data_IF_821996052337
#
_entry.id   IF_821996052337
#
_cell.length_a   1.000
_cell.length_b   1.000
_cell.length_c   1.000
_cell.angle_alpha   90.00
_cell.angle_beta   90.00
_cell.angle_gamma   90.00
#
_symmetry.space_group_name_H-M   'P 1'
#
loop_
_entity.id
_entity.type
_entity.pdbx_description
1 polymer ?
#
# COMPACT_ATOMS: atom_id res chain seq x y z
N UNK A 1 -8.68 -5.34 -1.50
CA UNK A 1 -6.73 -4.85 -1.60
C UNK A 1 -7.15 -3.54 -0.87
N UNK A 2 -6.62 -3.20 -0.03
CA UNK A 2 -6.25 -1.52 0.35
C UNK A 2 -5.10 -1.46 -0.16
N UNK A 3 -5.18 -0.14 -0.62
CA UNK A 3 -4.09 1.14 -0.64
C UNK A 3 -3.45 1.13 0.30
N UNK A 4 -1.95 1.16 0.49
CA UNK A 4 -1.07 1.18 1.67
C UNK A 4 -1.03 2.27 2.30
N UNK A 5 -1.96 3.04 1.45
CA UNK A 5 -1.83 4.54 2.22
C UNK A 5 -3.28 5.43 2.74
N UNK A 6 -4.31 3.85 2.37
CA UNK A 6 -5.75 4.50 2.45
C UNK A 6 -5.78 4.36 4.29
N UNK A 7 -6.40 5.07 4.99
CA UNK A 7 -7.04 5.09 6.49
C UNK A 7 -7.38 3.63 6.66
N UNK A 8 -7.26 3.01 7.18
CA UNK A 8 -7.74 2.06 8.08
C UNK A 8 -9.35 1.99 8.29
N UNK A 9 -9.58 3.03 8.90
CA UNK A 9 -10.92 3.50 9.52
C UNK A 9 -12.04 3.25 8.78
N UNK A 10 -11.89 4.02 7.53
CA UNK A 10 -13.23 3.42 6.69
C UNK A 10 -13.24 2.19 6.32
N UNK A 11 -12.56 1.25 6.20
CA UNK A 11 -12.71 -0.35 5.82
C UNK A 11 -13.45 -0.57 7.68
N UNK A 12 -13.15 -0.22 8.99
CA UNK A 12 -13.47 -0.67 9.55
C UNK A 12 -15.09 -0.07 10.13
N UNK A 13 -15.38 1.13 9.33
CA UNK A 13 -16.51 1.79 9.39
C UNK A 13 -17.40 1.07 8.29
N UNK A 14 -16.83 0.71 6.90
CA UNK A 14 -17.53 -0.34 6.81
C UNK A 14 -17.77 -1.54 6.85
N UNK A 15 -17.03 -1.75 7.63
CA UNK A 15 -17.80 -3.48 8.36
C UNK A 15 -18.75 -2.92 9.85
N UNK A 16 -19.26 -2.13 10.09
CA UNK A 16 -19.72 -2.03 11.35
C UNK A 16 -21.41 -3.08 11.60
N UNK A 17 -21.31 -3.39 10.08
CA UNK A 17 -22.90 -4.03 10.13
C UNK A 17 -22.52 -5.73 10.25
N UNK A 18 -21.25 -5.82 9.98
CA UNK A 18 -21.05 -7.25 9.76
C UNK A 18 -19.86 -8.10 10.87
N UNK A 19 -20.49 -9.15 11.65
CA UNK A 19 -18.98 -9.56 12.21
C UNK A 19 -17.84 -10.00 11.22
N UNK A 20 -16.42 -10.31 11.13
CA UNK A 20 -15.79 -10.47 10.48
C UNK A 20 -14.50 -10.65 10.55
N UNK A 21 -13.66 -11.61 10.14
CA UNK A 21 -12.24 -11.29 10.67
C UNK A 21 -11.17 -10.77 9.56
N UNK A 22 -10.39 -10.42 9.97
CA UNK A 22 -9.43 -10.11 9.16
C UNK A 22 -7.97 -10.76 8.30
N UNK A 23 -7.67 -10.82 7.57
CA UNK A 23 -6.46 -11.31 6.88
C UNK A 23 -5.41 -10.23 6.86
N UNK A 24 -3.84 -10.22 7.54
CA UNK A 24 -2.92 -9.27 7.15
C UNK A 24 -1.97 -9.89 6.61
N UNK A 25 -2.12 -9.73 5.06
CA UNK A 25 -0.76 -10.04 4.48
C UNK A 25 0.42 -9.87 5.31
N UNK A 26 1.79 -10.54 5.46
CA UNK A 26 3.00 -10.19 6.23
C UNK A 26 3.76 -10.07 5.33
N UNK A 27 3.39 -10.41 3.94
CA UNK A 27 4.18 -10.21 2.61
C UNK A 27 3.99 -9.51 1.61
N UNK A 28 5.02 -8.49 1.35
CA UNK A 28 4.05 -7.45 0.30
C UNK A 28 4.21 -8.28 -1.58
N UNK A 29 2.74 -8.64 -1.65
CA UNK A 29 3.07 -9.39 -3.04
C UNK A 29 1.98 -8.47 -4.00
N UNK A 30 1.09 -7.78 -3.98
CA UNK A 30 0.57 -6.56 -4.77
C UNK A 30 1.52 -4.89 -4.86
N UNK A 31 2.86 -4.89 -4.20
CA UNK A 31 3.62 -3.67 -4.88
C UNK A 31 5.06 -4.06 -5.47
N UNK A 32 4.85 -5.03 -5.93
CA UNK A 32 6.09 -5.44 -6.33
C UNK A 32 7.08 -6.03 -5.55
N UNK A 33 7.08 -7.64 -5.56
CA UNK A 33 7.74 -8.27 -4.32
C UNK A 33 9.41 -7.69 -4.21
N UNK A 34 9.55 -7.66 -3.27
CA UNK A 34 11.41 -7.16 -2.68
C UNK A 34 11.17 -8.29 -1.73
N UNK A 35 12.73 -8.37 -1.70
CA UNK A 35 13.28 -9.28 -0.73
C UNK A 35 13.81 -8.35 0.17
N UNK A 36 13.59 -7.05 -0.11
CA UNK A 36 14.80 -6.11 0.60
C UNK A 36 13.20 -5.27 1.52
N UNK A 37 11.97 -5.55 1.12
CA UNK A 37 11.16 -4.76 2.06
C UNK A 37 10.65 -5.30 3.10
N UNK A 38 10.01 -4.60 4.71
CA UNK A 38 9.29 -5.11 4.78
C UNK A 38 8.29 -3.46 5.56
N UNK A 39 7.16 -3.54 5.88
CA UNK A 39 6.72 -3.93 7.02
C UNK A 39 4.94 -3.14 6.93
N UNK A 40 4.35 -4.20 7.10
CA UNK A 40 2.43 -3.69 7.62
C UNK A 40 2.50 -3.87 8.89
N UNK A 41 2.90 -4.62 9.62
CA UNK A 41 2.97 -4.75 11.31
C UNK A 41 3.92 -3.41 11.56
N UNK A 42 4.95 -2.50 10.88
CA UNK A 42 5.69 -1.56 11.48
C UNK A 42 4.32 0.07 10.92
N UNK A 43 3.42 -0.52 9.96
CA UNK A 43 2.95 0.97 9.42
C UNK A 43 2.19 1.14 10.42
N UNK A 44 1.96 2.67 10.69
CA UNK A 44 1.07 3.07 11.65
C UNK A 44 -0.98 3.11 11.43
N UNK A 45 -1.05 2.71 10.31
CA UNK A 45 -1.86 2.48 10.11
C UNK A 45 -2.73 0.74 10.40
N UNK A 46 -1.48 -0.11 10.24
CA UNK A 46 -2.05 -1.57 10.46
C UNK A 46 -1.44 -1.30 12.12
N UNK A 47 -1.03 -0.51 12.65
CA UNK A 47 -0.89 -1.00 14.18
C UNK A 47 -1.93 0.10 15.16
N UNK A 48 -2.71 0.90 14.46
CA UNK A 48 -3.98 1.21 14.65
C UNK A 48 -4.73 0.66 14.42
N UNK A 49 -5.11 -0.05 13.57
CA UNK A 49 -6.10 -1.01 13.45
C UNK A 49 -5.94 -2.11 14.69
N UNK A 50 -5.22 -2.54 14.96
CA UNK A 50 -4.76 -3.97 15.82
C UNK A 50 -5.07 -3.43 17.26
N UNK A 51 -4.73 -1.75 17.37
CA UNK A 51 -4.83 -1.34 18.85
C UNK A 51 -6.44 -0.99 19.02
N UNK A 52 -6.83 -0.31 18.03
CA UNK A 52 -8.16 -0.14 18.03
C UNK A 52 -9.34 -1.29 17.36
N UNK A 53 -9.47 -2.37 17.33
CA UNK A 53 -10.59 -3.48 16.97
C UNK A 53 -11.91 -2.62 16.98
N UNK A 54 -12.45 -2.81 16.12
CA UNK A 54 -14.27 -2.96 16.20
C UNK A 54 -14.46 -3.88 17.08
N UNK A 55 -15.71 -3.77 17.53
CA UNK A 55 -17.33 -4.65 18.08
C UNK A 55 -17.04 -5.60 17.14
N UNK A 56 -16.86 -5.74 15.72
CA UNK A 56 -17.50 -6.68 14.52
C UNK A 56 -16.20 -7.18 13.82
N UNK A 57 -14.86 -6.89 14.92
CA UNK A 57 -13.47 -7.68 14.49
C UNK A 57 -13.97 -9.04 15.52
N UNK A 58 -13.40 -9.97 14.81
CA UNK A 58 -14.01 -11.15 15.69
C UNK A 58 -12.39 -11.82 15.55
N UNK A 59 -11.64 -11.55 14.81
CA UNK A 59 -10.45 -12.08 14.77
C UNK A 59 -9.58 -11.43 13.78
N UNK A 60 -7.70 -11.40 13.84
CA UNK A 60 -7.32 -11.24 12.99
C UNK A 60 -5.91 -11.93 12.73
N UNK A 61 -5.94 -12.18 11.50
CA UNK A 61 -4.67 -13.14 11.14
C UNK A 61 -3.69 -12.90 10.43
N UNK A 62 -2.43 -12.92 10.73
CA UNK A 62 -1.88 -12.89 10.21
C UNK A 62 -1.25 -14.09 8.72
N UNK A 63 -1.21 -14.09 7.59
CA UNK A 63 -1.18 -14.54 6.71
C UNK A 63 0.12 -14.13 6.09
N UNK A 64 0.56 -14.98 5.01
CA UNK A 64 1.66 -15.05 4.09
C UNK A 64 1.63 -16.07 3.06
N UNK A 65 1.91 -16.01 2.25
CA UNK A 65 2.74 -17.04 1.07
C UNK A 65 4.15 -17.68 1.29
N UNK A 66 4.58 -18.71 1.66
CA UNK A 66 5.56 -19.32 2.67
C UNK A 66 6.23 -20.06 1.61
N UNK A 67 5.50 -20.68 0.41
CA UNK A 67 6.43 -22.14 -0.76
C UNK A 67 6.89 -23.14 0.01
N UNK A 68 7.52 -23.42 -0.86
CA UNK A 68 8.19 -24.94 -0.08
C UNK A 68 10.05 -24.48 0.23
N UNK A 69 9.91 -22.90 0.38
CA UNK A 69 11.88 -22.75 0.70
C UNK A 69 12.35 -22.76 1.98
N UNK A 70 13.29 -23.10 2.60
CA UNK A 70 13.82 -23.80 4.04
C UNK A 70 13.74 -22.61 4.59
N UNK A 71 14.19 -21.23 3.96
CA UNK A 71 13.72 -19.63 4.61
C UNK A 71 12.24 -18.92 4.22
N UNK A 72 11.29 -19.78 4.55
CA UNK A 72 9.89 -18.95 4.05
C UNK A 72 9.89 -17.62 4.20
N UNK A 73 9.46 -17.37 3.16
CA UNK A 73 8.78 -16.27 2.63
C UNK A 73 10.18 -15.17 2.13
N UNK A 74 11.07 -16.58 1.70
CA UNK A 74 12.31 -16.28 1.07
C UNK A 74 13.23 -14.89 1.49
N UNK A 75 13.12 -14.49 2.76
CA UNK A 75 13.66 -13.22 3.11
C UNK A 75 13.67 -13.20 4.33
N UNK A 76 15.03 -12.85 5.43
CA UNK A 76 15.09 -12.35 6.88
C UNK A 76 14.36 -11.63 7.14
N UNK A 77 14.39 -10.77 6.81
CA UNK A 77 13.27 -9.36 6.35
C UNK A 77 12.09 -9.56 6.95
N UNK A 78 11.40 -10.95 5.65
CA UNK A 78 9.44 -10.86 6.06
C UNK A 78 9.56 -11.84 7.82
N UNK A 79 10.63 -12.53 8.34
CA UNK A 79 10.37 -12.72 9.26
C UNK A 79 10.57 -12.01 10.28
N UNK A 80 10.59 -10.44 10.43
CA UNK A 80 10.75 -9.80 11.13
C UNK A 80 8.83 -9.09 11.34
N UNK A 81 8.05 -9.68 9.85
CA UNK A 81 6.72 -9.17 10.02
C UNK A 81 6.09 -9.88 11.04
N UNK A 82 6.29 -11.10 10.80
CA UNK A 82 5.84 -12.31 11.79
C UNK A 82 5.90 -12.01 13.01
N UNK A 83 7.30 -11.88 13.20
CA UNK A 83 7.79 -11.33 14.96
C UNK A 83 7.00 -10.06 15.56
N UNK A 84 6.71 -9.11 14.44
CA UNK A 84 6.07 -7.60 14.80
C UNK A 84 4.66 -8.39 15.24
N UNK A 85 3.92 -8.90 14.24
CA UNK A 85 2.83 -9.60 14.29
C UNK A 85 2.24 -9.97 15.63
N UNK A 86 3.66 -11.42 15.51
CA UNK A 86 3.26 -11.82 17.03
C UNK A 86 3.49 -10.90 18.50
N UNK A 87 4.58 -10.19 18.38
CA UNK A 87 4.58 -8.58 19.41
C UNK A 87 3.66 -8.13 19.44
N UNK A 88 2.83 -7.71 18.49
CA UNK A 88 1.34 -6.83 19.12
C UNK A 88 0.56 -7.36 19.46
N UNK A 89 0.28 -8.74 18.85
CA UNK A 89 -1.04 -9.49 19.20
C UNK A 89 -0.55 -9.83 20.82
N UNK A 90 0.61 -10.06 21.10
CA UNK A 90 0.79 -10.06 23.01
C UNK A 90 0.43 -8.79 23.80
N UNK A 91 1.12 -8.13 23.11
CA UNK A 91 1.28 -6.35 23.64
C UNK A 91 0.56 -5.59 22.70
N UNK A 92 0.22 -4.58 22.36
CA UNK A 92 -0.69 -3.69 21.57
C UNK A 92 0.43 -2.22 22.04
N UNK A 93 1.14 -2.36 23.41
CA UNK A 93 1.63 -0.76 23.86
C UNK A 93 3.04 -0.78 23.33
N UNK A 94 3.59 -1.80 22.46
CA UNK A 94 4.75 -2.03 21.97
C UNK A 94 5.17 -1.00 21.28
N UNK A 95 6.11 -0.31 20.93
CA UNK A 95 6.26 0.64 19.81
C UNK A 95 7.21 -0.16 18.92
N UNK A 96 6.73 0.05 17.48
CA UNK A 96 7.31 -0.45 16.25
C UNK A 96 9.23 -0.44 16.48
N UNK A 97 9.46 0.56 16.70
CA UNK A 97 11.44 0.66 17.01
C UNK A 97 11.75 0.07 18.25
N UNK A 98 11.24 -0.05 19.16
CA UNK A 98 11.26 -0.96 20.56
C UNK A 98 10.95 -2.24 19.70
N UNK A 99 10.38 -2.84 18.72
CA UNK A 99 10.32 -4.15 18.20
C UNK A 99 10.97 -4.68 17.03
N UNK A 100 11.38 -3.86 16.47
CA UNK A 100 12.52 -3.34 15.48
C UNK A 100 14.00 -4.17 16.33
N UNK A 101 14.12 -3.48 16.67
CA UNK A 101 15.35 -2.96 17.84
C UNK A 101 15.78 -4.60 18.25
N UNK A 102 14.38 -5.23 18.98
CA UNK A 102 14.80 -6.46 19.62
C UNK A 102 14.25 -7.45 18.30
N UNK A 103 14.48 -7.48 17.45
CA UNK A 103 14.58 -8.57 16.46
C UNK A 103 15.39 -8.37 15.90
N UNK A 104 16.04 -7.62 15.56
CA UNK A 104 17.56 -7.44 15.15
C UNK A 104 18.48 -7.88 16.07
N UNK A 105 18.05 -7.76 17.52
CA UNK A 105 19.12 -8.09 18.34
C UNK A 105 19.14 -9.83 18.55
N UNK A 106 17.89 -10.32 18.46
CA UNK A 106 17.64 -11.55 18.54
C UNK A 106 18.38 -12.04 17.49
N UNK A 107 17.72 -11.74 15.92
CA UNK A 107 17.95 -12.19 14.72
C UNK A 107 19.40 -12.64 14.69
N UNK A 108 20.21 -11.43 14.72
CA UNK A 108 21.33 -11.18 14.80
C UNK A 108 22.52 -11.75 15.73
N UNK A 109 21.93 -11.90 16.79
CA UNK A 109 22.86 -12.24 17.94
C UNK A 109 23.89 -10.94 18.26
N UNK A 110 23.22 -9.73 17.96
CA UNK A 110 24.39 -8.50 18.63
C UNK A 110 23.49 -7.24 19.06
N UNK A 111 24.14 -6.43 19.41
CA UNK A 111 23.30 -5.07 20.79
C UNK A 111 24.82 -4.02 19.58
N UNK A 112 25.20 -3.97 18.98
CA UNK A 112 26.26 -3.28 18.41
C UNK A 112 25.44 -2.24 17.57
N UNK A 113 25.32 -1.05 18.09
CA UNK A 113 24.78 0.47 17.51
C UNK A 113 24.73 0.63 16.48
N UNK A 114 25.82 0.40 15.61
CA UNK A 114 26.54 0.35 14.34
C UNK A 114 25.65 -0.49 13.35
N UNK A 115 25.48 -1.33 13.98
CA UNK A 115 24.36 -2.46 13.01
C UNK A 115 23.22 -2.03 13.22
N UNK A 116 22.39 -2.40 14.94
CA UNK A 116 21.09 -1.86 15.36
C UNK A 116 20.39 -0.57 14.88
N UNK A 117 20.98 0.27 14.58
CA UNK A 117 20.51 1.61 14.11
C UNK A 117 20.50 1.72 12.99
N UNK A 118 21.04 1.83 12.05
CA UNK A 118 20.93 1.70 10.46
C UNK A 118 19.91 0.43 10.02
N UNK A 119 19.58 -0.33 10.27
CA UNK A 119 18.54 -1.50 10.18
C UNK A 119 17.60 -1.35 10.90
N UNK A 120 17.13 -1.01 11.77
CA UNK A 120 16.29 -0.35 12.37
C UNK A 120 15.51 0.89 11.73
N UNK A 121 16.51 1.51 11.18
CA UNK A 121 15.59 2.81 10.18
C UNK A 121 15.21 1.75 8.62
N UNK A 122 15.78 0.89 8.23
CA UNK A 122 15.63 0.06 7.31
C UNK A 122 14.15 -0.52 7.38
N UNK A 123 14.14 -1.07 8.55
CA UNK A 123 12.94 -2.22 9.01
C UNK A 123 11.32 -1.02 9.33
N UNK A 124 11.93 -0.09 9.61
CA UNK A 124 11.04 1.23 10.12
C UNK A 124 10.53 2.05 8.77
N UNK A 125 11.51 2.37 7.71
CA UNK A 125 11.05 3.16 6.21
C UNK A 125 10.92 2.41 5.46
N UNK A 126 11.46 1.33 4.69
CA UNK A 126 11.55 0.48 3.47
C UNK A 126 10.09 0.57 3.19
N UNK A 127 9.04 0.51 3.69
CA UNK A 127 7.72 0.05 3.12
C UNK A 127 7.42 1.16 2.68
N UNK A 128 7.88 2.60 3.07
CA UNK A 128 7.29 3.99 2.32
C UNK A 128 8.02 4.15 1.18
N UNK A 129 9.35 3.72 1.58
CA UNK A 129 10.33 3.53 -0.17
C UNK A 129 9.23 3.17 -0.79
N UNK A 130 8.98 1.78 -0.76
CA UNK A 130 8.34 1.18 -1.83
C UNK A 130 7.28 1.75 -2.60
N UNK A 131 6.48 2.00 -1.61
CA UNK A 131 5.00 2.74 -1.81
C UNK A 131 5.29 4.04 -2.47
N UNK A 132 6.71 4.38 -2.68
CA UNK A 132 6.94 6.02 -3.10
C UNK A 132 6.73 5.34 -4.72
N UNK A 133 7.56 4.14 -4.81
CA UNK A 133 8.27 4.32 -6.29
C UNK A 133 7.28 2.98 -6.93
N UNK A 134 6.63 2.09 -6.16
CA UNK A 134 5.28 1.55 -6.97
C UNK A 134 4.12 1.77 -7.02
N UNK A 135 3.70 2.91 -6.02
CA UNK A 135 2.61 3.61 -6.26
C UNK A 135 2.69 4.98 -5.69
N UNK A 136 3.31 5.58 -6.82
CA UNK A 136 3.45 7.39 -6.90
C UNK A 136 2.46 7.98 -7.34
N UNK A 137 1.79 8.78 -5.89
CA UNK A 137 0.53 9.43 -6.09
C UNK A 137 -0.73 8.29 -5.86
N UNK A 138 -0.85 7.27 -5.66
CA UNK A 138 -1.93 6.37 -5.62
C UNK A 138 -1.74 5.55 -6.69
N UNK A 139 -0.90 5.29 -7.61
CA UNK A 139 -1.13 4.60 -8.88
C UNK A 139 -0.74 3.13 -7.63
N UNK A 140 -1.98 2.25 -8.60
CA UNK A 140 -1.37 0.99 -7.77
C UNK A 140 -1.77 -0.42 -8.59
N UNK A 141 -1.36 -1.56 -8.55
CA UNK A 141 -0.78 -2.41 -9.94
C UNK A 141 -0.08 -2.06 -11.31
N UNK A 142 0.77 -1.04 -10.61
CA UNK A 142 1.47 -1.21 -11.96
C UNK A 142 2.83 -1.86 -11.94
N UNK A 143 2.76 -3.51 -11.52
CA UNK A 143 3.86 -4.52 -11.56
C UNK A 143 3.47 -5.35 -12.45
N UNK A 144 4.06 -6.27 -13.19
CA UNK A 144 4.18 -7.83 -13.72
C UNK A 144 3.27 -8.62 -13.46
N UNK A 145 2.25 -8.62 -14.35
CA UNK A 145 1.01 -9.54 -13.91
C UNK A 145 1.54 -11.07 -13.84
N UNK A 146 2.40 -11.18 -14.23
CA UNK A 146 3.05 -12.74 -14.39
C UNK A 146 4.02 -13.63 -12.97
N UNK A 147 4.59 -12.06 -12.74
CA UNK A 147 5.63 -12.42 -11.35
C UNK A 147 5.42 -11.53 -10.43
N UNK A 148 4.24 -10.07 -10.32
CA UNK A 148 4.15 -9.10 -9.58
C UNK A 148 5.73 -8.41 -9.52
N UNK A 149 6.79 -8.24 -9.86
CA UNK A 149 7.48 -7.78 -9.70
C UNK A 149 7.28 -6.45 -10.80
N UNK A 150 7.87 -5.10 -10.42
CA UNK A 150 8.03 -4.25 -11.22
C UNK A 150 8.53 -3.14 -10.86
N UNK A 151 8.29 -1.82 -11.06
CA UNK A 151 7.61 -1.23 -11.54
C UNK A 151 7.37 -1.55 -13.36
N UNK A 152 6.03 -2.15 -14.12
CA UNK A 152 6.15 -3.27 -15.00
C UNK A 152 4.62 -2.09 -15.26
N UNK A 153 4.82 -0.67 -15.57
CA UNK A 153 2.49 0.01 -15.87
C UNK A 153 2.33 -0.68 -17.65
N UNK A 154 3.28 -1.17 -18.36
CA UNK A 154 2.81 -1.19 -19.39
C UNK A 154 2.95 -2.45 -19.70
N UNK A 155 2.94 -3.74 -18.46
CA UNK A 155 2.36 -4.96 -18.65
C UNK A 155 1.10 -5.37 -19.32
N UNK A 156 0.83 -5.95 -19.95
CA UNK A 156 -0.34 -6.54 -21.07
C UNK A 156 -0.10 -7.97 -21.64
N UNK A 157 -0.91 -8.71 -20.72
CA UNK A 157 -0.34 -10.95 -20.86
C UNK A 157 -1.63 -10.67 -21.63
N UNK A 158 -1.67 -10.93 -22.82
CA UNK A 158 -3.19 -11.51 -23.53
C UNK A 158 -3.02 -13.06 -22.85
N UNK A 159 -4.63 -12.71 -22.33
CA UNK A 159 -5.63 -14.21 -21.87
C UNK A 159 -5.08 -13.79 -20.81
N UNK A 160 -4.48 -13.31 -19.81
CA UNK A 160 -4.09 -12.98 -18.24
C UNK A 160 -5.72 -12.30 -17.96
N UNK A 161 -5.64 -12.35 -16.76
CA UNK A 161 -6.61 -12.18 -15.73
C UNK A 161 -6.64 -10.53 -16.20
N UNK A 162 -7.58 -9.33 -16.03
CA UNK A 162 -7.76 -8.28 -16.34
C UNK A 162 -7.39 -7.71 -14.95
N UNK A 163 -7.93 -7.87 -13.93
CA UNK A 163 -7.65 -7.74 -12.76
C UNK A 163 -6.68 -7.60 -12.27
N UNK A 164 -5.68 -8.46 -12.97
CA UNK A 164 -3.88 -8.36 -12.55
C UNK A 164 -3.67 -7.63 -13.08
N UNK A 165 -3.97 -6.62 -13.88
CA UNK A 165 -2.88 -6.03 -15.00
C UNK A 165 -3.31 -4.20 -14.89
N UNK A 166 -1.75 -3.66 -15.06
CA UNK A 166 -2.66 -2.36 -14.58
C UNK A 166 -3.12 -1.32 -15.31
N UNK A 167 -3.77 -1.80 -16.63
CA UNK A 167 -4.40 -1.06 -17.27
C UNK A 167 -5.78 -0.81 -16.87
N UNK A 168 -6.38 -2.01 -16.17
CA UNK A 168 -7.54 -2.36 -15.42
C UNK A 168 -7.53 -1.24 -14.79
N UNK A 169 -7.02 -0.67 -13.74
CA UNK A 169 -6.84 -0.05 -12.39
C UNK A 169 -6.46 1.42 -13.29
N UNK A 170 -5.44 1.92 -13.97
CA UNK A 170 -5.24 3.07 -14.35
C UNK A 170 -5.10 3.45 -16.03
N UNK A 171 -5.58 4.37 -16.38
CA UNK A 171 -5.14 4.58 -17.66
C UNK A 171 -4.00 6.09 -17.83
N UNK A 172 -3.53 5.67 -19.15
CA UNK A 172 -2.89 7.03 -19.44
C UNK A 172 -3.12 7.31 -20.67
N UNK A 173 -3.87 8.71 -20.96
CA UNK A 173 -4.36 9.07 -22.34
C UNK A 173 -3.41 10.48 -22.90
N UNK A 174 -4.14 11.28 -23.92
CA UNK A 174 -3.86 12.35 -23.57
C UNK A 174 -4.19 13.72 -22.90
N UNK A 175 -5.20 13.13 -22.21
CA UNK A 175 -5.96 14.07 -21.10
C UNK A 175 -4.78 13.67 -19.94
N UNK A 176 -4.71 12.98 -19.67
CA UNK A 176 -4.37 12.31 -18.30
C UNK A 176 -3.51 11.43 -17.72
N UNK A 177 -3.61 10.70 -16.13
CA UNK A 177 -3.57 9.48 -15.47
C UNK A 177 -4.00 9.58 -14.49
N UNK A 178 -4.37 8.35 -14.40
CA UNK A 178 -5.03 7.71 -13.39
C UNK A 178 -6.18 6.72 -13.20
N UNK A 179 -6.66 6.95 -12.25
CA UNK A 179 -8.03 5.98 -12.06
C UNK A 179 -8.66 5.35 -13.46
N UNK A 180 -9.13 4.59 -14.05
CA UNK A 180 -10.03 4.46 -15.49
C UNK A 180 -11.72 3.70 -15.12
N UNK A 181 -12.01 3.65 -14.18
CA UNK A 181 -13.37 3.14 -13.48
C UNK A 181 -13.88 3.87 -12.69
N UNK A 182 -15.30 3.49 -12.73
CA UNK A 182 -16.45 3.43 -11.88
C UNK A 182 -17.23 2.53 -12.23
N UNK A 183 -16.87 1.79 -10.34
CA UNK A 183 -18.32 0.75 -9.73
C UNK A 183 -19.66 1.67 -9.88
N UNK A 184 -20.37 0.83 -10.44
CA UNK A 184 -21.82 0.87 -10.79
C UNK A 184 -22.58 0.28 -10.00
N UNK A 185 -22.71 -0.33 -8.95
CA UNK A 185 -23.00 -1.07 -7.85
C UNK A 185 -23.53 -2.70 -7.99
N UNK A 186 -22.85 -3.04 -9.16
CA UNK A 186 -22.94 -4.62 -9.73
C UNK A 186 -21.60 -5.13 -9.67
N UNK A 187 -21.14 -5.78 -9.29
CA UNK A 187 -20.23 -7.16 -8.37
C UNK A 187 -19.43 -7.36 -10.35
N UNK A 188 -19.47 -6.71 -11.63
CA UNK A 188 -19.18 -7.34 -12.51
C UNK A 188 -19.84 -6.00 -13.55
N UNK A 189 -19.98 -5.04 -13.83
CA UNK A 189 -19.88 -3.70 -14.04
C UNK A 189 -18.99 -2.41 -14.19
N UNK A 190 -18.51 -2.51 -14.95
CA UNK A 190 -17.24 -1.64 -14.64
C UNK A 190 -17.23 -0.72 -15.40
N UNK A 191 -17.95 0.63 -15.63
CA UNK A 191 -17.65 1.68 -17.16
C UNK A 191 -16.87 1.94 -17.01
N UNK A 192 -16.69 2.80 -17.90
CA UNK A 192 -15.66 3.78 -18.37
C UNK A 192 -14.91 4.57 -17.31
N UNK A 193 -14.10 4.89 -17.34
CA UNK A 193 -13.45 5.99 -16.42
C UNK A 193 -13.61 7.13 -16.57
N UNK A 194 -13.53 8.21 -15.34
CA UNK A 194 -13.78 9.43 -15.54
C UNK A 194 -13.14 10.73 -16.48
N UNK A 195 -13.66 11.30 -16.97
CA UNK A 195 -12.85 12.66 -17.84
C UNK A 195 -11.70 13.05 -16.73
N UNK A 196 -10.70 13.94 -16.61
CA UNK A 196 -9.56 14.48 -16.16
C UNK A 196 -10.58 15.26 -15.16
N UNK A 197 -10.26 15.76 -14.20
CA UNK A 197 -9.87 16.63 -12.96
C UNK A 197 -11.85 16.41 -12.31
N UNK A 198 -12.01 15.50 -12.62
CA UNK A 198 -13.87 15.43 -12.26
C UNK A 198 -14.30 14.16 -11.50
N UNK A 199 -14.76 14.16 -10.27
CA UNK A 199 -15.56 13.12 -9.80
C UNK A 199 -14.09 11.66 -9.37
N UNK A 200 -14.85 10.72 -8.57
CA UNK A 200 -14.12 9.92 -7.97
C UNK A 200 -14.75 8.59 -8.31
N UNK A 201 -14.18 7.56 -8.82
CA UNK A 201 -14.67 6.25 -9.09
C UNK A 201 -14.58 5.50 -7.54
N UNK A 202 -13.85 5.49 -6.87
CA UNK A 202 -14.21 4.48 -5.84
C UNK A 202 -14.33 5.38 -4.39
N UNK A 203 -14.25 6.53 -3.93
CA UNK A 203 -15.09 7.27 -3.19
C UNK A 203 -16.31 7.18 -2.52
N UNK A 204 -17.37 6.42 -3.15
CA UNK A 204 -18.29 5.98 -3.12
C UNK A 204 -18.32 4.64 -1.97
N UNK A 205 -17.20 4.52 -2.24
CA UNK A 205 -16.81 3.19 -1.08
C UNK A 205 -16.68 3.25 0.60
N UNK A 206 -16.43 4.71 0.81
CA UNK A 206 -15.98 5.09 2.06
C UNK A 206 -17.40 6.37 2.25
N UNK A 207 -17.73 6.14 4.18
CA UNK A 207 -18.31 6.78 4.80
C UNK A 207 -17.86 8.15 4.50
N UNK A 208 -19.21 9.47 4.54
CA UNK A 208 -19.70 10.89 3.80
C UNK A 208 -18.45 11.37 4.27
N UNK A 209 -17.76 11.21 5.65
CA UNK A 209 -16.91 12.10 5.64
C UNK A 209 -15.43 12.20 5.49
N UNK A 210 -15.21 10.98 4.72
CA UNK A 210 -14.24 10.71 3.72
C UNK A 210 -14.27 10.54 2.77
N UNK A 211 -15.82 9.89 1.55
CA UNK A 211 -16.22 10.45 0.66
C UNK A 211 -16.61 12.13 0.08
N UNK A 212 -16.66 12.89 0.78
CA UNK A 212 -16.29 14.50 1.26
C UNK A 212 -15.30 14.99 0.56
N UNK A 213 -13.77 14.53 1.07
CA UNK A 213 -12.33 14.12 1.03
C UNK A 213 -11.93 13.60 -0.34
N UNK A 214 -12.03 12.54 -0.74
CA UNK A 214 -11.66 11.97 -2.10
C UNK A 214 -12.43 11.99 -3.04
N UNK A 215 -13.76 12.79 -3.27
CA UNK A 215 -14.76 12.73 -3.84
C UNK A 215 -14.08 14.04 -4.94
N UNK A 216 -12.87 14.69 -5.02
CA UNK A 216 -12.10 16.00 -5.07
C UNK A 216 -11.07 15.83 -5.49
N UNK A 217 -10.39 16.28 -6.31
CA UNK A 217 -9.16 16.34 -7.02
C UNK A 217 -8.31 17.69 -5.61
N UNK A 218 -9.29 18.59 -5.55
CA UNK A 218 -8.24 19.40 -4.41
C UNK A 218 -8.26 19.60 -3.21
N UNK A 219 -9.16 18.46 -2.91
CA UNK A 219 -9.50 17.56 -1.77
C UNK A 219 -9.04 16.35 -1.49
N UNK A 220 -8.30 15.22 -2.11
CA UNK A 220 -8.17 14.23 -2.19
C UNK A 220 -6.95 14.24 -1.41
N UNK A 221 -5.86 13.58 -0.72
CA UNK A 221 -4.57 13.71 -0.33
C UNK A 221 -3.82 13.25 -1.60
N UNK A 222 -2.89 13.98 -1.86
CA UNK A 222 -1.89 13.86 -2.76
C UNK A 222 -1.42 12.13 -3.36
N UNK A 223 -0.97 11.24 -1.90
CA UNK A 223 -0.58 10.04 -1.90
C UNK A 223 -1.52 9.34 -2.40
N UNK A 224 -3.15 9.69 -2.81
CA UNK A 224 -4.15 8.86 -3.30
C UNK A 224 -4.73 9.48 -4.47
N UNK A 225 -4.03 10.74 -4.88
CA UNK A 225 -4.96 11.52 -5.94
C UNK A 225 -5.26 10.27 -7.10
N UNK A 226 -3.82 9.49 -8.03
CA UNK A 226 -4.49 8.26 -8.77
C UNK A 226 -5.50 7.51 -8.68
N UNK A 227 -5.20 6.96 -7.39
CA UNK A 227 -6.51 6.05 -6.39
C UNK A 227 -7.74 6.19 -7.06
N UNK A 228 -8.12 7.55 -7.30
CA UNK A 228 -9.27 7.86 -6.84
C UNK A 228 -9.80 9.01 -8.23
N UNK A 229 -8.52 9.50 -8.66
CA UNK A 229 -8.96 10.51 -9.97
C UNK A 229 -8.61 10.03 -11.76
N UNK A 230 -8.65 10.04 -12.47
CA UNK A 230 -8.23 10.40 -13.67
C UNK A 230 -7.86 12.14 -13.73
N UNK A 231 -6.55 12.28 -14.04
CA UNK A 231 -5.90 13.87 -13.28
C UNK A 231 -5.19 14.33 -14.75
N UNK A 232 -5.00 15.66 -15.20
CA UNK A 232 -4.64 16.14 -16.21
C UNK A 232 -2.61 16.35 -15.92
N UNK A 233 -2.04 15.94 -17.35
CA UNK A 233 -0.66 15.86 -16.61
C UNK A 233 -0.05 17.13 -16.27
N UNK A 234 -0.73 17.89 -16.50
CA UNK A 234 -0.48 19.63 -15.99
C UNK A 234 -1.06 20.14 -15.13
N UNK A 235 -1.85 19.44 -14.41
CA UNK A 235 -2.93 19.60 -13.13
C UNK A 235 -1.67 20.24 -11.77
N UNK A 236 -2.31 21.35 -11.50
CA UNK A 236 -1.42 21.90 -10.42
C UNK A 236 -1.59 21.21 -8.86
N UNK A 237 -0.52 20.69 -8.60
CA UNK A 237 -0.27 20.16 -6.70
C UNK A 237 -0.53 21.44 -6.03
N UNK A 238 -0.45 20.98 -4.44
CA UNK A 238 -0.39 21.73 -3.67
C UNK A 238 1.03 22.82 -3.65
N UNK A 239 2.15 22.02 -3.72
CA UNK A 239 3.19 22.52 -4.39
C UNK A 239 3.74 23.63 -5.52
N UNK A 240 2.78 23.51 -6.28
CA UNK A 240 2.46 24.69 -7.57
C UNK A 240 3.41 23.31 -8.83
N UNK A 241 3.95 21.94 -8.58
CA UNK A 241 4.51 21.30 -9.47
C UNK A 241 3.09 20.95 -10.41
N UNK A 242 3.68 20.21 -11.42
CA UNK A 242 2.56 19.82 -12.18
C UNK A 242 2.59 18.79 -11.62
N UNK A 243 1.30 17.68 -11.77
CA UNK A 243 1.15 16.07 -11.36
C UNK A 243 2.02 14.86 -12.10
N UNK A 244 2.52 15.74 -13.21
CA UNK A 244 3.70 14.58 -13.86
C UNK A 244 5.38 14.94 -13.38
N UNK A 245 5.48 15.72 -12.69
CA UNK A 245 6.52 16.45 -12.25
C UNK A 245 6.51 15.58 -11.04
N UNK A 246 5.46 16.04 -9.71
CA UNK A 246 5.00 15.62 -8.84
C UNK A 246 5.41 14.02 -8.59
N UNK A 247 4.67 13.10 -9.61
CA UNK A 247 4.66 11.81 -9.59
C UNK A 247 6.00 11.04 -10.10
N UNK A 248 7.11 11.28 -10.41
CA UNK A 248 8.21 11.95 -11.42
C UNK A 248 9.31 12.12 -9.89
N UNK A 249 8.71 13.02 -9.16
CA UNK A 249 9.73 13.18 -7.78
C UNK A 249 9.38 12.26 -6.72
N UNK A 250 8.00 11.32 -6.81
CA UNK A 250 7.96 10.72 -5.60
C UNK A 250 8.48 9.16 -6.01
N UNK A 251 8.49 8.99 -7.41
CA UNK A 251 9.20 7.77 -7.85
C UNK A 251 10.53 7.79 -7.79
N UNK A 252 11.08 8.62 -7.56
CA UNK A 252 12.64 9.24 -7.45
C UNK A 252 12.71 9.60 -6.22
N UNK A 253 12.52 9.82 -5.37
CA UNK A 253 12.33 9.64 -4.01
C UNK A 253 12.51 8.41 -3.47
N UNK A 254 11.56 7.52 -3.92
CA UNK A 254 11.51 6.17 -3.26
C UNK A 254 12.65 5.28 -3.87
N UNK A 255 13.34 5.28 -4.82
CA UNK A 255 14.07 4.80 -5.58
C UNK A 255 15.18 4.87 -4.33
N UNK A 256 15.35 6.21 -4.58
CA UNK A 256 16.71 6.88 -3.90
C UNK A 256 16.72 6.61 -2.25
N UNK A 257 15.76 6.15 -2.04
CA UNK A 257 15.35 5.97 -0.33
C UNK A 257 15.99 4.52 0.01
N UNK A 258 15.12 3.45 -1.41
CA UNK A 258 15.50 2.39 -1.20
C UNK A 258 17.12 1.73 -1.50
N UNK A 259 17.51 2.63 -2.46
CA UNK A 259 19.32 2.15 -2.74
C UNK A 259 20.06 2.72 -1.67
N UNK A 260 19.68 3.82 -1.13
CA UNK A 260 20.08 4.09 0.43
C UNK A 260 19.90 3.24 1.97
N UNK A 261 19.37 2.41 1.64
CA UNK A 261 19.03 1.43 2.59
C UNK A 261 20.49 0.01 2.27
#
# INVERSE_FOLDING_TARGET
DFQPREPVNPLLFAMKKTKMMIEVQLTQEYTGESIHTCFMPFDDNMISLLRHPTENIVGIAGVSNVGDMKNWCGSEMTKANWYAFGKLASNLSLSKETIAREWLAKNFDTTDPRFINPMTRVLLESHEAVVRYMMPLGLHHIFAAGHHYGPEPWCNIKGGRDDWQPWYYHKADAQGLGFNRTYDGEFHDVQPGFGVNIGSGNARLYPDSLYNIYNKVETCPEQLLLWFHHVAWNHRMHNGETMWDALCHTYDQGVREAEAF
#
